data_IF_360421698806
#
_entry.id   IF_360421698806
#
_cell.length_a   1.000
_cell.length_b   1.000
_cell.length_c   1.000
_cell.angle_alpha   90.00
_cell.angle_beta   90.00
_cell.angle_gamma   90.00
#
_symmetry.space_group_name_H-M   'P 1'
#
loop_
_entity.id
_entity.type
_entity.pdbx_description
1 polymer ?
#
# COMPACT_ATOMS: atom_id res chain seq x y z
N UNK A 1 19.66 -26.29 -30.81
CA UNK A 1 19.85 -24.75 -29.74
C UNK A 1 18.84 -24.49 -29.04
N UNK A 2 18.35 -25.09 -28.35
CA UNK A 2 17.19 -25.08 -27.69
C UNK A 2 17.08 -23.41 -26.57
N UNK A 3 16.61 -22.58 -27.52
CA UNK A 3 15.91 -21.10 -26.53
C UNK A 3 15.71 -20.89 -25.15
N UNK A 4 15.90 -20.65 -24.61
CA UNK A 4 15.40 -20.65 -23.13
C UNK A 4 14.25 -20.11 -22.79
N UNK A 5 12.64 -20.51 -22.55
CA UNK A 5 12.33 -20.68 -22.32
C UNK A 5 11.83 -19.24 -21.40
N UNK A 6 12.00 -18.09 -21.59
CA UNK A 6 11.44 -16.86 -20.78
C UNK A 6 9.75 -17.02 -20.82
N UNK A 7 9.38 -17.82 -19.51
CA UNK A 7 7.83 -18.07 -18.50
C UNK A 7 7.95 -16.34 -17.85
N UNK A 8 7.29 -15.71 -18.97
CA UNK A 8 6.83 -14.28 -18.55
C UNK A 8 6.29 -14.92 -17.23
N UNK A 9 6.90 -14.22 -16.40
CA UNK A 9 6.26 -14.11 -14.70
C UNK A 9 5.15 -13.32 -14.72
N UNK A 10 3.69 -13.68 -15.07
CA UNK A 10 2.50 -13.45 -14.74
C UNK A 10 2.30 -12.67 -13.34
N UNK A 11 2.77 -11.36 -12.95
CA UNK A 11 2.64 -11.00 -11.77
C UNK A 11 1.17 -10.99 -11.53
N UNK A 12 0.84 -11.77 -10.74
CA UNK A 12 -0.64 -12.32 -10.03
C UNK A 12 -0.78 -10.85 -9.40
N UNK A 13 -1.72 -10.12 -9.27
CA UNK A 13 -2.36 -8.68 -8.51
C UNK A 13 -2.26 -9.10 -6.79
N UNK A 14 -1.25 -8.54 -6.24
CA UNK A 14 -1.06 -8.68 -4.63
C UNK A 14 -2.45 -8.92 -4.28
N UNK A 15 -2.73 -9.60 -3.51
CA UNK A 15 -3.99 -9.54 -2.88
C UNK A 15 -4.64 -8.78 -1.77
N UNK A 16 -5.58 -8.33 -1.44
CA UNK A 16 -5.99 -6.85 -0.85
C UNK A 16 -5.86 -6.84 0.43
N UNK A 17 -5.81 -8.19 1.65
CA UNK A 17 -5.15 -8.12 2.60
C UNK A 17 -3.82 -7.86 2.94
N UNK A 18 -2.83 -8.16 1.35
CA UNK A 18 -1.40 -8.08 1.69
C UNK A 18 -1.02 -6.46 1.05
N UNK A 19 -1.81 -6.13 0.43
CA UNK A 19 -1.44 -4.79 0.08
C UNK A 19 -1.75 -3.67 1.72
N UNK A 20 -2.95 -4.29 2.56
CA UNK A 20 -3.20 -4.14 3.63
C UNK A 20 -2.09 -3.76 4.45
N UNK A 21 -1.39 -5.06 4.41
CA UNK A 21 -0.53 -5.28 5.54
C UNK A 21 0.85 -4.44 5.08
N UNK A 22 1.42 -4.30 3.99
CA UNK A 22 2.24 -3.26 3.61
C UNK A 22 1.97 -2.04 4.01
N UNK A 23 1.03 -1.22 3.65
CA UNK A 23 0.68 -0.29 3.88
C UNK A 23 0.57 0.42 5.55
N UNK A 24 0.26 -0.77 6.52
CA UNK A 24 0.30 -0.88 7.76
C UNK A 24 1.74 -0.62 8.14
N UNK A 25 2.07 -1.97 7.71
CA UNK A 25 4.15 -1.68 7.88
C UNK A 25 4.77 -0.32 7.32
N UNK A 26 4.41 0.54 6.48
CA UNK A 26 4.92 1.59 5.95
C UNK A 26 4.24 3.14 7.15
N UNK A 27 2.88 2.82 7.52
CA UNK A 27 2.11 3.65 8.63
C UNK A 27 3.18 3.83 10.10
N UNK A 28 3.72 1.86 10.45
CA UNK A 28 4.28 2.11 11.29
C UNK A 28 5.97 2.88 11.44
N UNK A 29 6.35 2.58 9.99
CA UNK A 29 7.79 3.20 9.70
C UNK A 29 7.75 4.30 9.84
N UNK A 30 6.89 5.46 9.06
CA UNK A 30 6.42 6.55 9.28
C UNK A 30 6.58 7.32 11.10
N UNK A 31 5.71 6.32 11.33
CA UNK A 31 5.01 6.89 12.77
C UNK A 31 6.61 6.66 13.94
N UNK A 32 7.54 5.55 13.54
CA UNK A 32 8.40 5.63 14.01
C UNK A 32 9.83 6.66 13.72
N UNK A 33 9.64 7.42 12.44
CA UNK A 33 10.70 7.39 11.95
C UNK A 33 10.15 9.54 12.26
N UNK A 34 9.11 9.67 12.56
CA UNK A 34 8.31 11.07 12.98
C UNK A 34 8.05 11.56 14.25
N UNK A 35 8.03 10.34 15.08
CA UNK A 35 8.29 10.22 16.70
C UNK A 35 7.00 11.47 17.50
N UNK A 36 5.71 11.07 16.24
CA UNK A 36 4.95 12.36 16.68
C UNK A 36 3.90 11.95 17.78
N UNK A 37 3.99 13.67 19.01
CA UNK A 37 3.32 13.80 20.17
C UNK A 37 2.28 13.16 20.08
N UNK A 38 1.49 13.06 19.23
CA UNK A 38 0.16 12.15 18.81
C UNK A 38 0.19 11.32 17.96
N UNK A 39 0.47 9.74 18.31
CA UNK A 39 1.25 8.71 17.59
C UNK A 39 -0.43 8.33 17.03
N UNK A 40 -1.63 8.32 17.76
CA UNK A 40 -2.80 7.74 17.42
C UNK A 40 -3.25 8.83 16.30
N UNK A 41 -3.27 10.02 16.32
CA UNK A 41 -3.59 11.18 15.24
C UNK A 41 -2.94 10.93 14.29
N UNK A 42 -1.67 10.99 14.49
CA UNK A 42 -0.62 10.31 13.43
C UNK A 42 -0.89 9.49 12.40
N UNK A 43 -1.46 8.56 13.03
CA UNK A 43 -1.87 6.75 12.33
C UNK A 43 -2.81 6.93 11.66
N UNK A 44 -3.88 7.43 12.43
CA UNK A 44 -5.30 7.60 12.07
C UNK A 44 -5.40 8.76 10.34
N UNK A 45 -4.38 10.02 10.70
CA UNK A 45 -4.34 10.61 9.08
C UNK A 45 -3.57 9.92 7.97
N UNK A 46 -2.34 8.78 8.29
CA UNK A 46 -1.86 8.54 7.04
C UNK A 46 -2.57 7.36 6.50
N UNK A 47 -3.55 6.46 7.62
CA UNK A 47 -4.67 5.80 6.67
C UNK A 47 -5.64 6.41 5.79
N UNK A 48 -6.65 7.30 6.74
CA UNK A 48 -7.43 8.23 5.71
C UNK A 48 -6.75 8.59 4.45
N UNK A 49 -5.27 9.37 4.52
CA UNK A 49 -4.67 9.68 2.74
C UNK A 49 -4.66 8.09 2.08
N UNK A 50 -4.34 6.66 2.47
CA UNK A 50 -4.08 6.01 1.38
C UNK A 50 -5.57 5.79 1.40
N UNK A 51 -6.48 5.70 1.81
CA UNK A 51 -7.88 5.38 1.66
C UNK A 51 -8.61 6.76 0.56
N UNK A 52 -8.17 7.44 1.06
CA UNK A 52 -8.37 8.60 0.25
C UNK A 52 -7.62 8.44 -1.44
N UNK A 53 -6.48 8.42 -1.32
CA UNK A 53 -5.71 7.89 -3.22
C UNK A 53 -6.55 7.05 -3.61
N UNK A 54 -6.23 5.36 -2.84
CA UNK A 54 -6.79 4.41 -3.34
C UNK A 54 -8.01 3.33 -2.97
N UNK A 55 -8.65 4.46 -2.70
CA UNK A 55 -10.40 3.18 -2.52
C UNK A 55 -11.39 4.21 -2.72
N UNK A 56 -11.38 5.48 -2.18
CA UNK A 56 -12.23 6.70 -2.39
C UNK A 56 -11.89 7.69 -3.69
N UNK A 57 -10.87 7.63 -4.44
CA UNK A 57 -10.75 7.91 -5.81
C UNK A 57 -11.22 7.17 -7.13
N UNK A 58 -11.75 6.08 -6.10
CA UNK A 58 -12.29 4.95 -7.36
C UNK A 58 -13.47 5.55 -8.27
N UNK A 59 -14.16 6.39 -7.74
CA UNK A 59 -15.19 7.48 -8.61
C UNK A 59 -14.96 8.43 -9.02
N UNK A 60 -14.38 8.59 -9.85
CA UNK A 60 -14.76 9.63 -10.94
C UNK A 60 -14.04 8.85 -12.07
N UNK A 61 -14.45 8.33 -12.89
CA UNK A 61 -14.24 8.08 -14.58
C UNK A 61 -15.77 7.96 -15.11
N UNK A 62 -16.42 8.99 -15.18
CA UNK A 62 -17.59 9.28 -15.81
C UNK A 62 -17.34 9.92 -17.74
#
# INVERSE_FOLDING_TARGET
MSKPNTTGAIVAPIPFEDRVKLVHEEIQRRKSEANPDNATHFVARLWVSWLNRNVLNAEVAL
#
